data_IF_340042854628
#
_entry.id   IF_340042854628
#
_cell.length_a   1.000
_cell.length_b   1.000
_cell.length_c   1.000
_cell.angle_alpha   90.00
_cell.angle_beta   90.00
_cell.angle_gamma   90.00
#
_symmetry.space_group_name_H-M   'P 1'
#
loop_
_entity.id
_entity.type
_entity.pdbx_description
1 polymer ?
#
# COMPACT_ATOMS: atom_id res chain seq x y z
N UNK A 1 11.38 4.83 -21.43
CA UNK A 1 12.21 4.33 -20.32
C UNK A 1 10.50 3.92 -19.15
N UNK A 2 11.38 3.02 -18.17
CA UNK A 2 10.14 2.85 -17.58
C UNK A 2 10.05 3.17 -16.29
N UNK A 3 9.81 4.32 -15.44
CA UNK A 3 10.31 4.65 -14.31
C UNK A 3 9.03 4.43 -13.04
N UNK A 4 9.45 3.29 -12.06
CA UNK A 4 8.46 2.59 -10.92
C UNK A 4 9.00 3.64 -9.56
N UNK A 5 8.06 4.25 -9.16
CA UNK A 5 7.57 4.61 -7.96
C UNK A 5 6.66 3.79 -7.25
N UNK A 6 7.54 3.54 -5.76
CA UNK A 6 7.23 2.56 -4.64
C UNK A 6 6.67 3.79 -3.46
N UNK A 7 5.19 3.71 -3.26
CA UNK A 7 4.61 4.59 -2.36
C UNK A 7 4.25 4.13 -1.14
N UNK A 8 4.78 4.13 -0.04
CA UNK A 8 4.34 3.64 1.22
C UNK A 8 3.28 4.57 1.84
N UNK A 9 1.77 3.30 2.21
CA UNK A 9 0.47 3.95 2.67
C UNK A 9 0.45 3.32 4.33
N UNK A 10 0.41 4.39 5.32
CA UNK A 10 0.04 3.53 6.41
C UNK A 10 -1.02 3.00 6.83
N UNK A 11 -1.69 2.00 6.73
CA UNK A 11 -3.39 1.53 7.68
C UNK A 11 -4.03 2.84 8.19
N UNK A 12 -5.22 3.01 7.78
CA UNK A 12 -5.96 4.14 7.94
C UNK A 12 -5.14 5.68 7.93
N UNK A 13 -4.46 5.64 6.99
CA UNK A 13 -3.92 7.26 6.93
C UNK A 13 -5.18 7.66 6.11
N UNK A 14 -5.31 8.81 7.11
CA UNK A 14 -6.79 9.59 6.57
C UNK A 14 -6.45 11.03 5.38
N UNK A 15 -4.95 10.94 4.63
CA UNK A 15 -4.95 11.42 3.84
C UNK A 15 -4.51 11.05 2.43
N UNK A 16 -4.99 9.85 2.16
CA UNK A 16 -4.62 8.64 1.37
C UNK A 16 -5.19 9.22 0.05
N UNK A 17 -6.40 9.76 0.08
CA UNK A 17 -7.01 10.93 -1.06
C UNK A 17 -6.19 12.05 -1.04
N UNK A 18 -5.65 12.57 -0.56
CA UNK A 18 -5.01 13.96 -0.90
C UNK A 18 -3.77 13.66 -1.86
N UNK A 19 -3.02 12.66 -1.27
CA UNK A 19 -1.83 12.05 -1.39
C UNK A 19 -1.82 11.29 -3.05
N UNK A 20 -3.06 10.36 -3.10
CA UNK A 20 -3.31 10.08 -4.28
C UNK A 20 -3.33 11.42 -5.80
N UNK A 21 -3.98 12.11 -5.21
CA UNK A 21 -4.28 13.46 -5.68
C UNK A 21 -3.05 13.97 -6.31
N UNK A 22 -2.07 14.78 -5.42
CA UNK A 22 -1.09 15.16 -5.69
C UNK A 22 0.10 14.08 -6.51
N UNK A 23 0.04 12.48 -6.22
CA UNK A 23 0.69 11.63 -6.61
C UNK A 23 0.38 11.97 -8.44
N UNK A 24 -0.95 11.88 -8.79
CA UNK A 24 -1.32 12.16 -10.30
C UNK A 24 -0.76 13.47 -10.90
N UNK A 25 -0.85 14.80 -9.95
CA UNK A 25 -0.29 15.89 -10.58
C UNK A 25 0.90 15.98 -10.74
N UNK A 26 1.81 15.35 -9.66
CA UNK A 26 3.56 15.37 -10.07
C UNK A 26 3.89 14.40 -10.64
N UNK A 27 3.36 12.79 -11.02
CA UNK A 27 4.48 11.96 -11.43
C UNK A 27 3.54 11.92 -12.76
N UNK A 28 2.04 12.32 -12.99
CA UNK A 28 1.44 11.63 -14.09
C UNK A 28 1.30 10.17 -14.19
N UNK A 29 1.15 9.33 -14.01
CA UNK A 29 1.04 7.56 -13.70
C UNK A 29 0.38 7.38 -14.76
N UNK A 30 1.11 6.34 -15.42
CA UNK A 30 0.21 5.59 -16.92
C UNK A 30 -0.39 4.37 -16.16
N UNK A 31 0.30 3.71 -15.30
CA UNK A 31 -0.71 2.68 -14.05
C UNK A 31 -0.52 2.88 -12.84
N UNK A 32 -1.17 2.81 -12.37
CA UNK A 32 -1.21 2.88 -10.78
C UNK A 32 -1.64 1.52 -10.19
N UNK A 33 -0.56 0.29 -9.40
CA UNK A 33 -0.31 -0.76 -8.72
C UNK A 33 -1.02 -0.49 -7.74
N UNK A 34 -1.89 -1.23 -6.43
CA UNK A 34 -2.39 -1.37 -5.15
C UNK A 34 -2.12 -2.73 -4.84
N UNK A 35 -1.07 -2.62 -3.64
CA UNK A 35 -1.29 -3.88 -2.78
C UNK A 35 -2.87 -4.43 -2.28
N UNK A 36 -3.71 -5.22 -3.05
CA UNK A 36 -4.39 -5.69 -3.15
C UNK A 36 -4.86 -6.47 -4.21
N UNK A 37 -6.14 -7.63 -4.47
CA UNK A 37 -5.99 -8.73 -5.62
C UNK A 37 -6.76 -7.69 -6.52
N UNK A 38 -6.85 -7.92 -7.81
CA UNK A 38 -7.76 -7.32 -8.63
C UNK A 38 -9.18 -7.33 -8.84
N UNK A 39 -9.31 -8.39 -8.58
CA UNK A 39 -10.96 -8.61 -7.95
C UNK A 39 -11.27 -7.30 -6.69
N UNK A 40 -10.38 -7.31 -5.51
CA UNK A 40 -10.91 -7.04 -4.35
C UNK A 40 -11.13 -5.16 -4.69
N UNK A 41 -9.85 -4.53 -5.47
CA UNK A 41 -10.07 -3.42 -6.16
C UNK A 41 -10.64 -3.37 -6.80
N UNK A 42 -11.36 -3.93 -8.02
CA UNK A 42 -12.48 -3.64 -8.98
C UNK A 42 -13.97 -3.51 -8.44
N UNK A 43 -13.90 -4.36 -7.31
CA UNK A 43 -15.16 -4.49 -6.09
C UNK A 43 -15.03 -2.74 -5.56
N UNK A 44 -14.25 -2.39 -5.46
CA UNK A 44 -13.82 -1.56 -4.07
C UNK A 44 -14.20 -0.62 -4.99
N UNK A 45 -13.98 -0.15 -5.89
CA UNK A 45 -13.90 1.05 -7.19
C UNK A 45 -15.55 1.10 -7.30
N UNK A 46 -15.79 0.06 -7.52
CA UNK A 46 -17.72 0.22 -7.69
C UNK A 46 -18.17 1.11 -6.93
N UNK A 47 -18.68 2.97 -6.95
CA UNK A 47 -19.17 3.50 -5.41
C UNK A 47 -20.39 2.15 -4.65
N UNK A 48 -21.44 1.29 -5.27
CA UNK A 48 -22.22 1.10 -4.57
C UNK A 48 -21.36 0.09 -3.29
N UNK A 49 -20.48 -0.54 -4.16
CA UNK A 49 -19.71 -1.50 -2.76
C UNK A 49 -18.93 -0.93 -1.74
N UNK A 50 -18.23 0.27 -2.08
CA UNK A 50 -17.41 0.75 -1.47
C UNK A 50 -18.48 1.60 -0.25
N UNK A 51 -19.70 2.03 -0.57
CA UNK A 51 -20.37 2.20 0.36
C UNK A 51 -21.14 1.35 1.47
N UNK A 52 -20.92 0.27 0.65
CA UNK A 52 -21.60 -0.75 1.39
C UNK A 52 -19.86 -1.52 2.32
N UNK A 53 -19.23 -1.72 1.73
CA UNK A 53 -18.03 -1.96 2.25
C UNK A 53 -17.55 -1.05 3.73
N UNK A 54 -17.68 0.05 3.47
CA UNK A 54 -17.36 0.78 4.81
C UNK A 54 -18.49 1.14 6.40
N UNK A 55 -19.78 0.83 5.62
CA UNK A 55 -20.51 0.46 6.65
C UNK A 55 -20.11 -1.09 7.07
N UNK A 56 -20.24 -1.84 6.71
CA UNK A 56 -19.49 -3.06 7.25
C UNK A 56 -18.17 -3.05 8.17
N UNK A 57 -17.34 -2.26 7.38
CA UNK A 57 -15.94 -1.71 8.40
C UNK A 57 -16.23 -0.61 9.88
N UNK A 58 -17.17 0.10 9.11
CA UNK A 58 -17.53 0.93 10.69
C UNK A 58 -17.76 -0.09 11.55
N UNK A 59 -18.69 -1.12 11.12
CA UNK A 59 -18.92 -2.26 12.45
C UNK A 59 -18.11 -2.95 12.90
N UNK A 60 -17.17 -3.76 11.98
CA UNK A 60 -15.99 -4.31 12.41
C UNK A 60 -15.38 -3.56 13.07
N UNK A 61 -15.23 -2.34 13.22
CA UNK A 61 -14.02 -1.39 13.86
C UNK A 61 -14.27 -1.42 15.16
N UNK A 62 -15.87 -0.78 15.39
CA UNK A 62 -16.69 -0.64 16.96
C UNK A 62 -16.50 -1.69 17.42
N UNK A 63 -17.24 -2.76 16.78
CA UNK A 63 -16.69 -4.42 17.37
C UNK A 63 -15.52 -4.95 17.76
N UNK A 64 -14.41 -4.74 17.38
CA UNK A 64 -12.90 -5.05 17.50
C UNK A 64 -12.15 -3.95 18.25
N UNK A 65 -12.17 -2.90 18.26
CA UNK A 65 -12.05 -1.92 18.91
C UNK A 65 -12.55 -0.88 19.75
N UNK A 66 -13.36 -1.24 20.89
CA UNK A 66 -13.85 -1.17 21.91
C UNK A 66 -13.67 0.44 22.23
N UNK A 67 -12.20 1.11 22.26
CA UNK A 67 -11.98 2.24 22.66
C UNK A 67 -11.32 3.32 21.34
N UNK A 68 -12.07 2.77 20.21
CA UNK A 68 -12.09 3.84 18.96
C UNK A 68 -12.75 5.18 19.21
N UNK A 69 -12.00 6.28 19.07
CA UNK A 69 -12.28 7.53 18.68
C UNK A 69 -13.25 7.96 17.18
N UNK A 70 -14.83 8.01 17.56
CA UNK A 70 -15.51 8.45 16.20
C UNK A 70 -15.45 9.02 15.27
N UNK A 71 -14.39 9.94 15.37
CA UNK A 71 -13.91 11.23 14.62
C UNK A 71 -13.17 10.47 13.76
N UNK A 72 -12.07 10.05 14.80
CA UNK A 72 -11.25 9.79 13.78
C UNK A 72 -11.05 8.14 12.76
N UNK A 73 -12.02 7.62 13.65
CA UNK A 73 -12.63 6.09 13.00
C UNK A 73 -13.51 6.49 11.47
N UNK A 74 -14.28 7.78 11.63
CA UNK A 74 -15.49 8.65 10.25
C UNK A 74 -14.35 9.18 9.04
N UNK A 75 -13.11 9.90 10.36
CA UNK A 75 -12.23 10.28 8.97
C UNK A 75 -11.71 9.65 8.30
N UNK A 76 -11.06 8.53 9.03
CA UNK A 76 -10.23 7.48 7.81
C UNK A 76 -11.22 6.31 7.49
N UNK A 77 -12.42 6.26 7.60
CA UNK A 77 -13.58 5.56 6.69
C UNK A 77 -13.66 6.51 5.43
N UNK A 78 -14.02 8.11 5.66
CA UNK A 78 -14.70 9.07 4.51
C UNK A 78 -13.38 8.70 3.81
N UNK A 79 -12.03 8.91 4.17
CA UNK A 79 -11.29 8.78 2.95
C UNK A 79 -10.42 7.50 2.58
N UNK A 80 -11.11 6.60 2.88
CA UNK A 80 -10.86 5.85 2.17
C UNK A 80 -11.71 5.21 1.14
N UNK A 81 -12.91 6.08 1.10
CA UNK A 81 -14.23 5.96 0.35
C UNK A 81 -13.78 6.61 -0.60
N UNK A 82 -13.19 7.87 -0.43
CA UNK A 82 -12.44 8.85 -1.48
C UNK A 82 -11.14 8.18 -2.28
N UNK A 83 -10.26 7.70 -1.60
CA UNK A 83 -9.35 6.67 -2.36
C UNK A 83 -9.99 5.94 -3.31
N UNK A 84 -11.03 4.71 -2.88
CA UNK A 84 -11.52 4.11 -4.06
C UNK A 84 -12.27 4.62 -5.41
N UNK A 85 -12.86 5.88 -4.69
CA UNK A 85 -13.46 6.32 -5.87
C UNK A 85 -12.50 7.33 -7.12
N UNK A 86 -11.93 7.90 -6.19
CA UNK A 86 -10.44 8.51 -6.68
C UNK A 86 -9.85 7.61 -7.60
N UNK A 87 -9.22 5.90 -7.42
CA UNK A 87 -9.11 5.32 -8.39
C UNK A 87 -9.95 4.86 -9.57
N UNK A 88 -10.59 4.65 -9.31
CA UNK A 88 -12.05 4.53 -10.28
C UNK A 88 -11.81 6.02 -11.33
N UNK A 89 -12.09 7.18 -11.16
CA UNK A 89 -12.14 8.44 -11.80
C UNK A 89 -10.79 8.14 -13.02
N UNK A 90 -9.49 7.87 -12.17
CA UNK A 90 -8.45 7.64 -12.77
C UNK A 90 -8.56 6.57 -13.86
N UNK A 91 -9.01 5.31 -13.53
CA UNK A 91 -9.30 4.19 -14.72
C UNK A 91 -10.14 5.12 -15.69
N UNK A 92 -11.23 5.66 -15.60
CA UNK A 92 -11.92 6.38 -16.47
C UNK A 92 -11.03 7.56 -17.63
N UNK A 93 -10.32 8.41 -16.84
CA UNK A 93 -9.09 9.50 -17.27
C UNK A 93 -7.98 8.72 -18.10
N UNK A 94 -8.27 6.96 -18.23
CA UNK A 94 -7.17 6.48 -18.84
C UNK A 94 -5.60 5.48 -18.49
N UNK A 95 -5.68 6.02 -16.91
CA UNK A 95 -4.75 5.37 -16.19
C UNK A 95 -5.44 3.44 -15.89
N UNK A 96 -4.19 3.05 -15.90
CA UNK A 96 -4.47 1.54 -15.38
C UNK A 96 -4.53 1.55 -14.32
N UNK A 97 -5.85 1.12 -13.49
CA UNK A 97 -5.60 0.38 -12.22
C UNK A 97 -5.12 -0.84 -11.90
N UNK A 98 -4.34 -1.67 -11.16
CA UNK A 98 -4.51 -3.02 -11.21
C UNK A 98 -4.10 -3.10 -9.41
N UNK A 99 -4.51 -4.39 -9.56
CA UNK A 99 -4.05 -5.35 -7.85
C UNK A 99 -3.17 -5.74 -8.26
N UNK A 100 -2.06 -5.94 -7.17
CA UNK A 100 -0.72 -6.66 -7.12
C UNK A 100 -0.46 -7.52 -6.30
N UNK A 101 -1.44 -7.92 -6.12
CA UNK A 101 -1.64 -9.41 -4.52
C UNK A 101 -1.84 -10.61 -6.02
N UNK A 102 -1.23 -11.80 -5.81
CA UNK A 102 -1.30 -12.47 -6.52
C UNK A 102 -2.79 -13.27 -5.70
N UNK A 103 -3.78 -13.47 -6.34
CA UNK A 103 -4.44 -14.70 -5.85
C UNK A 103 -4.64 -15.59 -5.72
N UNK A 104 -3.93 -16.24 -6.00
CA UNK A 104 -3.02 -17.78 -6.40
C UNK A 104 -1.77 -17.58 -5.34
N UNK A 105 -1.94 -17.12 -4.47
CA UNK A 105 -0.70 -16.67 -3.32
C UNK A 105 -0.63 -18.29 -2.41
N UNK A 106 0.61 -18.94 -2.61
CA UNK A 106 0.30 -20.21 -1.61
C UNK A 106 0.72 -20.06 -0.03
N UNK A 107 -0.23 -19.16 0.57
CA UNK A 107 -0.13 -18.65 1.93
C UNK A 107 0.34 -19.79 2.74
N UNK A 108 -0.32 -21.06 2.59
CA UNK A 108 -0.35 -22.98 3.49
C UNK A 108 1.28 -23.06 4.28
N UNK A 109 1.93 -22.30 3.52
CA UNK A 109 3.74 -22.05 3.66
C UNK A 109 3.63 -21.54 4.92
N UNK A 110 2.90 -20.24 5.26
CA UNK A 110 2.97 -19.44 6.06
C UNK A 110 2.24 -18.91 6.80
N UNK A 111 0.95 -19.40 7.46
CA UNK A 111 -0.37 -19.54 8.52
C UNK A 111 0.30 -18.66 9.75
N UNK A 112 1.02 -19.32 10.16
CA UNK A 112 2.08 -18.19 11.50
C UNK A 112 2.39 -16.81 11.56
N UNK A 113 3.26 -16.96 9.93
CA UNK A 113 3.56 -15.68 9.67
C UNK A 113 2.37 -14.71 9.44
N UNK A 114 1.38 -14.76 8.53
CA UNK A 114 -0.23 -14.24 8.11
C UNK A 114 -0.61 -13.77 9.53
N UNK A 115 -0.69 -14.65 10.62
CA UNK A 115 -1.10 -14.18 11.79
C UNK A 115 -0.23 -13.37 12.78
N UNK A 116 1.11 -13.27 12.64
CA UNK A 116 2.07 -12.21 13.20
C UNK A 116 1.67 -10.89 12.11
N UNK A 117 1.58 -11.15 10.82
CA UNK A 117 1.73 -9.88 10.06
C UNK A 117 0.15 -9.29 10.59
N UNK A 118 -1.05 -9.80 10.55
CA UNK A 118 -2.24 -9.29 10.84
C UNK A 118 -2.13 -8.51 12.07
N UNK A 119 -1.87 -9.49 13.21
CA UNK A 119 -1.98 -8.46 14.26
C UNK A 119 -0.86 -7.31 14.61
N UNK A 120 -0.22 -7.09 13.87
CA UNK A 120 0.56 -6.30 13.81
C UNK A 120 0.55 -4.89 13.13
N UNK A 121 -0.85 -5.51 12.36
CA UNK A 121 -1.84 -4.42 11.25
C UNK A 121 -2.81 -4.20 12.33
N UNK A 122 -3.26 -4.79 12.96
CA UNK A 122 -4.59 -4.43 13.62
C UNK A 122 -3.89 -3.83 15.34
N UNK A 123 -2.96 -4.07 15.61
CA UNK A 123 -2.58 -3.33 16.37
C UNK A 123 -2.29 -2.04 16.22
N UNK A 124 -1.18 -1.52 15.20
CA UNK A 124 -1.22 -0.52 14.97
C UNK A 124 -2.65 0.64 14.49
N UNK A 125 -3.36 0.13 13.60
CA UNK A 125 -4.61 0.69 13.58
C UNK A 125 -5.44 0.64 14.61
N UNK A 126 -5.73 -0.31 15.89
CA UNK A 126 -6.31 -0.26 16.61
C UNK A 126 -5.53 1.37 17.93
N UNK A 127 -3.97 1.15 17.94
CA UNK A 127 -3.41 2.78 18.64
C UNK A 127 -4.38 3.86 18.04
N UNK A 128 -4.21 3.95 16.44
CA UNK A 128 -4.44 4.86 15.17
C UNK A 128 -5.94 5.57 15.92
N UNK A 129 -6.80 4.16 15.69
CA UNK A 129 -8.09 4.57 16.43
C UNK A 129 -8.47 4.93 17.67
N UNK A 130 -8.06 4.49 18.63
CA UNK A 130 -8.13 5.20 20.06
C UNK A 130 -7.38 6.41 20.42
N UNK A 131 -6.96 7.19 19.19
CA UNK A 131 -6.48 8.59 19.29
C UNK A 131 -7.73 9.99 18.87
N UNK A 132 -7.46 10.70 19.21
CA UNK A 132 -8.01 11.72 18.29
C UNK A 132 -7.33 12.14 17.29
N UNK A 133 -8.11 12.43 16.18
CA UNK A 133 -7.41 13.03 14.82
C UNK A 133 -6.18 13.76 14.27
N UNK A 134 -5.93 14.73 15.14
CA UNK A 134 -4.66 15.09 15.37
C UNK A 134 -3.39 14.39 16.07
N UNK A 135 -3.69 14.15 17.28
CA UNK A 135 -2.45 12.78 17.73
C UNK A 135 -2.83 11.54 16.59
N UNK A 136 -3.52 11.13 15.71
CA UNK A 136 -3.57 9.91 15.29
C UNK A 136 -2.49 10.09 13.72
N UNK A 137 -3.11 11.52 13.34
CA UNK A 137 -1.72 11.81 12.56
C UNK A 137 -0.29 11.95 12.72
N UNK A 138 0.12 12.29 14.31
CA UNK A 138 0.95 12.79 14.62
C UNK A 138 1.70 11.22 14.28
N UNK A 139 0.89 10.16 15.10
CA UNK A 139 1.28 9.12 14.80
C UNK A 139 1.62 7.92 13.57
N UNK A 140 1.12 8.22 12.63
CA UNK A 140 0.84 8.36 11.50
C UNK A 140 1.88 9.20 10.72
N UNK A 141 2.75 10.10 10.71
CA UNK A 141 3.79 10.64 10.44
C UNK A 141 5.08 9.86 11.53
N UNK A 142 5.04 9.66 12.52
CA UNK A 142 6.27 9.09 13.43
C UNK A 142 5.91 8.01 12.41
N UNK A 143 5.30 7.04 12.44
CA UNK A 143 5.60 5.53 11.29
C UNK A 143 6.13 5.74 9.82
N UNK A 144 5.57 6.60 9.15
CA UNK A 144 6.28 6.95 8.40
C UNK A 144 7.89 7.21 8.50
N UNK A 145 8.19 8.16 9.70
CA UNK A 145 9.63 8.59 9.86
C UNK A 145 10.72 7.51 10.41
N UNK A 146 10.01 6.46 11.09
CA UNK A 146 10.59 5.42 11.39
C UNK A 146 10.90 4.35 10.37
N UNK A 147 10.05 3.95 9.28
CA UNK A 147 10.39 3.41 8.05
C UNK A 147 11.30 4.37 7.56
N UNK A 148 11.74 5.39 7.06
CA UNK A 148 12.72 6.40 6.29
C UNK A 148 14.17 6.45 6.96
N UNK A 149 14.11 6.43 8.79
CA UNK A 149 14.98 6.33 9.30
C UNK A 149 16.01 5.04 9.01
N UNK A 150 14.84 3.90 8.45
CA UNK A 150 15.85 2.39 8.38
C UNK A 150 16.65 2.73 6.83
N UNK A 151 16.28 3.97 5.83
CA UNK A 151 16.45 3.80 4.67
C UNK A 151 17.69 4.77 4.72
N UNK A 152 17.37 5.76 5.21
CA UNK A 152 18.65 6.97 4.74
C UNK A 152 20.37 6.41 5.80
N UNK A 153 19.97 5.07 6.56
CA UNK A 153 21.55 5.20 7.05
C UNK A 153 22.48 4.45 5.78
N UNK A 154 23.36 5.40 5.46
CA UNK A 154 24.28 5.56 4.34
C UNK A 154 25.25 3.74 4.32
N UNK A 155 25.52 3.29 5.16
CA UNK A 155 26.62 2.83 5.01
C UNK A 155 26.28 1.30 4.79
N UNK A 156 25.19 0.52 4.94
CA UNK A 156 25.23 -0.82 5.19
C UNK A 156 23.14 -1.31 5.02
N UNK A 157 23.25 -1.27 3.72
CA UNK A 157 22.70 -2.10 2.85
C UNK A 157 23.32 -3.30 2.11
N UNK A 158 22.92 -4.08 3.54
CA UNK A 158 22.62 -5.64 3.10
C UNK A 158 21.67 -6.28 4.09
N UNK A 159 20.98 -6.01 5.06
CA UNK A 159 20.53 -6.99 6.32
C UNK A 159 19.34 -6.37 6.77
N UNK A 160 18.46 -5.55 6.20
CA UNK A 160 17.21 -5.45 7.01
C UNK A 160 16.15 -6.18 6.59
N UNK A 161 15.59 -6.92 6.89
CA UNK A 161 14.10 -6.93 7.70
C UNK A 161 14.50 -7.28 9.09
N UNK A 162 13.84 -5.86 9.21
CA UNK A 162 13.75 -5.60 11.01
C UNK A 162 12.71 -6.65 11.71
N UNK A 163 11.74 -7.42 10.62
CA UNK A 163 11.77 -8.88 11.61
C UNK A 163 12.28 -9.51 12.51
N UNK A 164 12.45 -9.75 14.25
CA UNK A 164 12.68 -10.50 15.14
C UNK A 164 12.32 -12.08 14.60
N UNK A 165 10.90 -12.11 13.51
CA UNK A 165 10.58 -13.56 13.41
C UNK A 165 11.16 -14.00 12.10
N UNK A 166 12.03 -15.27 12.01
CA UNK A 166 11.76 -15.48 10.86
C UNK A 166 11.16 -16.04 9.57
N UNK A 167 10.47 -16.53 10.04
CA UNK A 167 8.85 -17.27 9.65
C UNK A 167 7.91 -15.96 8.67
N UNK A 168 8.51 -14.49 9.55
CA UNK A 168 7.59 -13.12 8.33
C UNK A 168 8.19 -12.79 7.91
N UNK A 169 9.87 -12.63 8.04
CA UNK A 169 10.94 -12.49 6.91
C UNK A 169 10.75 -13.62 5.57
N UNK A 170 10.58 -14.55 6.18
CA UNK A 170 10.15 -15.93 4.63
C UNK A 170 8.90 -15.46 4.23
N UNK A 171 7.79 -14.80 4.57
CA UNK A 171 6.76 -14.56 3.87
C UNK A 171 6.75 -13.24 3.56
N UNK A 172 7.23 -12.58 3.72
CA UNK A 172 7.31 -10.86 3.05
C UNK A 172 8.60 -11.63 1.84
N UNK A 173 9.56 -12.14 1.53
CA UNK A 173 10.43 -12.35 0.90
C UNK A 173 9.23 -12.88 -0.32
N UNK A 174 8.78 -14.30 0.27
CA UNK A 174 7.66 -14.96 -0.99
C UNK A 174 6.73 -13.23 -1.41
N UNK A 175 5.77 -12.49 -0.92
CA UNK A 175 5.26 -11.88 -1.75
C UNK A 175 6.05 -10.79 -2.43
N UNK A 176 7.31 -9.99 -1.55
CA UNK A 176 7.57 -9.20 -2.14
C UNK A 176 8.20 -9.73 -3.91
N UNK A 177 8.37 -11.49 -3.93
CA UNK A 177 8.89 -11.55 -5.39
C UNK A 177 7.63 -11.65 -6.43
N UNK A 178 6.37 -12.34 -5.47
CA UNK A 178 4.86 -12.29 -6.57
C UNK A 178 4.41 -11.21 -6.91
N UNK A 179 4.41 -9.95 -6.38
CA UNK A 179 4.44 -8.56 -6.69
C UNK A 179 5.45 -7.92 -7.39
N UNK A 180 7.00 -8.25 -7.59
CA UNK A 180 7.73 -8.46 -8.54
C UNK A 180 7.46 -8.65 -9.63
N UNK A 181 6.75 -10.26 -9.96
CA UNK A 181 6.60 -11.39 -10.86
C UNK A 181 5.77 -10.41 -11.58
N UNK A 182 4.61 -9.95 -10.98
CA UNK A 182 3.37 -9.12 -11.28
C UNK A 182 3.47 -7.77 -11.57
N UNK A 183 4.66 -7.09 -11.44
CA UNK A 183 4.80 -6.01 -11.79
C UNK A 183 5.35 -5.75 -13.42
N UNK A 184 6.34 -7.26 -13.56
CA UNK A 184 7.21 -7.12 -14.84
C UNK A 184 6.20 -7.47 -15.80
N UNK A 185 5.52 -8.31 -15.65
CA UNK A 185 4.26 -8.83 -16.13
C UNK A 185 3.62 -7.79 -17.13
N UNK A 186 3.09 -6.83 -16.21
CA UNK A 186 2.13 -5.63 -16.72
C UNK A 186 2.72 -4.54 -17.07
N UNK A 187 4.18 -4.15 -17.02
CA UNK A 187 4.94 -3.76 -18.05
C UNK A 187 5.56 -4.20 -19.01
N UNK A 188 5.19 -5.60 -19.26
CA UNK A 188 5.32 -6.16 -20.84
C UNK A 188 4.61 -6.14 -21.72
N UNK A 189 3.26 -6.20 -20.93
CA UNK A 189 1.46 -5.87 -21.48
C UNK A 189 1.61 -4.84 -22.25
N UNK A 190 1.87 -3.63 -21.19
CA UNK A 190 1.78 -2.02 -21.54
C UNK A 190 2.74 -1.99 -23.19
N UNK A 191 4.13 -2.60 -22.52
CA UNK A 191 5.29 -2.18 -23.57
C UNK A 191 4.14 -3.00 -25.15
N UNK A 192 3.83 -4.13 -25.14
CA UNK A 192 3.60 -4.85 -25.85
C UNK A 192 1.69 -3.85 -27.05
N UNK A 193 1.29 -3.37 -26.41
CA UNK A 193 0.22 -2.28 -26.77
C UNK A 193 0.87 -1.12 -27.41
N UNK A 194 0.93 -1.07 -28.00
CA UNK A 194 0.89 0.74 -29.18
C UNK A 194 1.17 1.92 -28.27
N UNK A 195 2.04 1.74 -26.68
CA UNK A 195 2.15 2.55 -26.06
C UNK A 195 3.48 3.07 -25.66
N UNK A 196 3.83 4.49 -25.96
CA UNK A 196 4.91 5.13 -25.93
C UNK A 196 6.08 4.76 -24.92
N UNK A 197 7.35 4.57 -25.50
CA UNK A 197 8.46 4.40 -24.19
C UNK A 197 8.60 4.69 -22.81
N UNK A 198 7.92 6.02 -22.43
CA UNK A 198 7.87 6.37 -21.44
C UNK A 198 6.48 6.11 -20.41
N UNK A 199 6.42 5.07 -19.91
CA UNK A 199 5.31 4.71 -18.62
C UNK A 199 6.22 5.24 -17.31
N UNK A 200 5.17 6.24 -16.66
CA UNK A 200 5.30 6.05 -15.02
C UNK A 200 4.34 4.91 -14.40
N UNK A 201 4.77 4.52 -13.45
CA UNK A 201 4.28 3.23 -12.46
C UNK A 201 4.13 4.17 -11.02
N UNK A 202 2.84 3.63 -10.67
CA UNK A 202 3.05 3.45 -8.94
C UNK A 202 2.61 2.87 -8.70
N UNK A 203 3.33 2.33 -7.50
CA UNK A 203 2.89 1.09 -6.85
C UNK A 203 3.05 1.30 -5.36
N UNK A 204 1.24 1.77 -4.71
CA UNK A 204 0.91 1.87 -3.66
C UNK A 204 0.78 0.57 -2.81
N UNK A 205 1.61 1.01 -1.59
CA UNK A 205 1.88 -0.18 -0.75
C UNK A 205 1.70 -0.53 0.84
N UNK A 206 1.39 -1.12 1.45
CA UNK A 206 1.82 -0.22 3.13
C UNK A 206 2.42 -0.64 3.75
N UNK A 207 2.64 0.39 4.71
CA UNK A 207 3.52 0.43 5.18
C UNK A 207 4.41 -0.62 6.81
N UNK A 208 3.14 -1.92 7.01
CA UNK A 208 3.01 -2.45 7.90
C UNK A 208 3.82 -3.53 7.40
N UNK A 209 4.11 -3.35 5.52
CA UNK A 209 4.86 -4.45 5.10
C UNK A 209 6.23 -4.32 5.03
N UNK A 210 6.63 -3.21 5.47
CA UNK A 210 7.91 -2.44 5.68
C UNK A 210 8.86 -2.70 6.73
N UNK A 211 8.68 -3.88 8.13
CA UNK A 211 9.52 -4.29 8.75
C UNK A 211 10.98 -5.07 8.27
N UNK A 212 11.20 -4.50 7.22
CA UNK A 212 12.28 -5.06 6.24
C UNK A 212 11.80 -4.15 4.69
N UNK A 213 12.97 -3.29 4.57
CA UNK A 213 12.72 -2.48 3.28
C UNK A 213 12.89 -3.08 2.11
N UNK A 214 11.98 -2.39 0.83
CA UNK A 214 11.73 -3.42 -0.26
C UNK A 214 13.34 -3.78 -0.79
N UNK A 215 14.05 -3.71 -0.12
CA UNK A 215 15.21 -4.25 -1.33
C UNK A 215 14.82 -5.62 -1.43
N UNK A 216 13.81 -6.68 -1.51
CA UNK A 216 13.56 -7.75 -2.21
C UNK A 216 13.05 -7.64 -3.18
N UNK A 217 11.79 -6.74 -3.03
CA UNK A 217 10.92 -6.03 -3.98
C UNK A 217 11.82 -5.60 -5.22
N UNK A 218 12.71 -4.53 -4.69
CA UNK A 218 13.89 -3.76 -5.42
C UNK A 218 15.10 -4.61 -6.54
N UNK A 219 15.35 -6.08 -5.65
CA UNK A 219 16.24 -6.89 -6.15
C UNK A 219 15.61 -7.78 -6.73
N UNK A 220 14.43 -8.36 -6.45
CA UNK A 220 13.19 -8.20 -7.85
C UNK A 220 12.66 -7.86 -9.26
N UNK A 221 13.18 -6.30 -9.19
CA UNK A 221 12.58 -5.82 -10.04
C UNK A 221 14.35 -5.22 -10.84
N UNK A 222 14.72 -5.97 -11.35
CA UNK A 222 16.13 -6.18 -12.46
C UNK A 222 15.16 -5.79 -13.47
N UNK A 223 15.19 -4.31 -14.43
CA UNK A 223 15.63 -3.24 -15.25
C UNK A 223 14.72 -2.69 -15.16
N UNK A 224 14.14 -2.22 -13.70
CA UNK A 224 13.64 -1.38 -13.26
C UNK A 224 14.64 -0.15 -12.73
N UNK A 225 14.54 1.18 -12.41
CA UNK A 225 15.05 2.31 -11.91
C UNK A 225 13.97 2.76 -10.76
N UNK A 226 13.73 2.21 -9.39
CA UNK A 226 12.19 1.70 -8.52
C UNK A 226 12.99 3.20 -7.55
N UNK A 227 12.08 4.34 -7.99
CA UNK A 227 12.12 5.45 -6.75
C UNK A 227 11.45 5.30 -5.75
N UNK A 228 11.50 5.24 -4.00
CA UNK A 228 11.04 5.00 -3.28
C UNK A 228 10.39 6.10 -2.76
N UNK A 229 9.07 6.72 -2.17
CA UNK A 229 8.34 7.81 -1.75
C UNK A 229 7.76 7.44 -0.56
N UNK A 230 7.11 8.44 0.13
CA UNK A 230 6.00 8.22 1.23
C UNK A 230 5.01 8.94 0.84
N UNK A 231 4.02 8.36 1.52
CA UNK A 231 2.32 9.23 0.87
C UNK A 231 2.48 10.95 1.76
N UNK A 232 2.89 11.11 2.61
CA UNK A 232 2.89 12.10 3.14
C UNK A 232 4.03 13.29 2.55
N UNK A 233 4.88 12.80 1.71
CA UNK A 233 5.89 13.29 0.50
C UNK A 233 5.09 14.12 -0.44
N UNK A 234 3.94 14.03 -0.55
CA UNK A 234 2.82 14.44 -1.31
C UNK A 234 1.90 15.48 -0.71
N UNK A 235 2.01 15.86 0.69
CA UNK A 235 1.26 16.42 1.57
C UNK A 235 1.81 17.75 1.66
#
# INVERSE_FOLDING_TARGET
MVQLYIVGMVPGDSYTFEALREIKRTLNPSIIGVEETQDDIDMLMNPAYSDKYVSEREEYFKENHSDANDKTLKDLLADEICFYKQLNRYKFDGISILGLDDADFDSSGFENAEDIYSERKDRLLSRILSLGPEQAKELIQAEYDAVLKGYCAEELRPYFVVSDSEPLKEYYEARDRDTAERLRELVVEERSGEGSDDSVIVYLCNISHFDGGYQNLVKNLEGFEPEIMRMCDFL
#
